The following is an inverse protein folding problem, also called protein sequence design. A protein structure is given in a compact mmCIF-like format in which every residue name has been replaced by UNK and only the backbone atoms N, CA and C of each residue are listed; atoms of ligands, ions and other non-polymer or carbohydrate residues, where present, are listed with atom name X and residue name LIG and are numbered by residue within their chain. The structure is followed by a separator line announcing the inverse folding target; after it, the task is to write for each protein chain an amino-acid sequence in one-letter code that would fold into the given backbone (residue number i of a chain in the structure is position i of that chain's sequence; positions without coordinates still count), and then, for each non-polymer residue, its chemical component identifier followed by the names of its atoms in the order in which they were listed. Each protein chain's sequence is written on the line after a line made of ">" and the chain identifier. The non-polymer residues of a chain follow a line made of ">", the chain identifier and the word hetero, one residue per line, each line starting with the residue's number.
data_IF_549904980042
#
_entry.id   IF_549904980042
#
_cell.length_a   1.000
_cell.length_b   1.000
_cell.length_c   1.000
_cell.angle_alpha   90.00
_cell.angle_beta   90.00
_cell.angle_gamma   90.00
#
_symmetry.space_group_name_H-M   'P 1'
#
loop_
_entity.id
_entity.type
_entity.pdbx_description
1 polymer ?
#
# COMPACT_ATOMS: atom_id res chain seq x y z
N UNK A 1 5.51 23.06 0.61
CA UNK A 1 6.21 21.76 0.25
C UNK A 1 5.31 20.97 1.06
N UNK A 2 4.56 19.44 0.49
CA UNK A 2 4.08 18.20 0.99
C UNK A 2 5.04 17.43 1.73
N UNK A 3 5.94 17.53 2.48
CA UNK A 3 6.51 16.55 2.78
C UNK A 3 6.30 15.51 3.09
N UNK A 4 7.29 14.28 2.12
CA UNK A 4 6.60 12.99 2.19
C UNK A 4 6.90 11.83 3.32
N UNK A 5 5.70 11.82 4.42
CA UNK A 5 5.86 10.98 5.52
C UNK A 5 6.35 9.71 5.35
N UNK A 6 6.34 9.27 4.50
CA UNK A 6 6.89 7.87 4.28
C UNK A 6 8.91 7.88 4.19
N UNK A 7 9.58 8.96 4.31
CA UNK A 7 11.12 10.06 4.22
C UNK A 7 11.29 10.33 5.52
N UNK A 8 11.03 10.12 6.71
CA UNK A 8 11.34 11.45 7.74
C UNK A 8 12.46 12.12 7.70
N UNK A 9 14.09 12.38 7.07
CA UNK A 9 15.23 12.35 7.21
C UNK A 9 15.81 12.77 5.97
N UNK A 10 16.98 14.01 6.25
CA UNK A 10 18.19 13.72 5.42
C UNK A 10 18.89 12.39 5.49
N UNK A 11 19.89 11.72 4.28
CA UNK A 11 20.58 10.67 4.65
C UNK A 11 20.01 9.69 3.93
N UNK A 12 20.70 8.27 3.68
CA UNK A 12 20.02 6.54 3.12
C UNK A 12 19.26 6.29 4.38
N UNK A 13 18.25 5.74 4.19
CA UNK A 13 17.78 5.05 4.97
C UNK A 13 17.91 3.55 5.46
N UNK A 14 18.21 3.44 6.41
CA UNK A 14 18.43 1.84 7.12
C UNK A 14 17.13 1.00 6.98
N UNK A 15 17.25 -0.11 6.19
CA UNK A 15 16.20 -0.55 5.86
C UNK A 15 16.65 -2.45 6.49
N UNK A 16 15.18 -3.24 6.97
CA UNK A 16 15.85 -4.21 7.14
C UNK A 16 15.99 -5.24 6.41
N UNK A 17 17.80 -5.76 6.62
CA UNK A 17 18.00 -5.88 5.36
C UNK A 17 17.84 -7.81 5.33
N UNK A 18 17.61 -8.39 6.47
CA UNK A 18 16.88 -9.71 6.47
C UNK A 18 15.99 -10.31 6.15
N UNK A 19 14.90 -9.06 5.82
CA UNK A 19 14.16 -9.68 4.89
C UNK A 19 14.10 -9.76 3.15
N UNK A 20 15.00 -9.23 2.75
CA UNK A 20 15.72 -8.51 1.28
C UNK A 20 16.45 -9.22 0.84
N UNK A 21 17.08 -10.31 1.73
CA UNK A 21 18.50 -11.58 0.61
C UNK A 21 17.91 -12.53 0.82
N UNK A 22 17.46 -13.01 2.12
CA UNK A 22 17.24 -14.46 2.32
C UNK A 22 15.80 -14.94 2.87
N UNK A 23 14.68 -14.10 2.82
CA UNK A 23 13.22 -14.23 3.62
C UNK A 23 12.53 -14.88 2.00
N UNK A 24 12.64 -15.57 2.71
CA UNK A 24 11.02 -16.32 2.53
C UNK A 24 9.34 -16.05 2.60
N UNK A 25 9.08 -15.27 1.60
CA UNK A 25 7.94 -14.50 1.58
C UNK A 25 6.59 -15.82 1.55
N UNK A 26 5.22 -15.18 2.99
CA UNK A 26 4.21 -16.54 3.09
C UNK A 26 3.45 -15.98 2.67
N UNK A 27 2.18 -17.13 1.73
CA UNK A 27 1.11 -16.16 1.18
C UNK A 27 -0.14 -16.92 1.19
N UNK A 28 -0.57 -16.15 0.89
CA UNK A 28 -2.10 -17.20 1.53
C UNK A 28 -3.36 -16.75 0.45
N UNK A 29 -3.88 -17.35 0.06
CA UNK A 29 -5.15 -17.51 -0.89
C UNK A 29 -6.05 -16.89 -0.26
N UNK A 30 -6.12 -15.01 -1.04
CA UNK A 30 -7.23 -14.30 -1.26
C UNK A 30 -7.98 -13.98 -1.75
N UNK A 31 -9.19 -13.22 -1.76
CA UNK A 31 -10.48 -13.71 -2.37
C UNK A 31 -10.05 -13.25 -3.95
N UNK A 32 -9.04 -11.99 -4.04
CA UNK A 32 -8.23 -11.74 -5.11
C UNK A 32 -7.30 -12.34 -6.00
N UNK A 33 -7.32 -13.91 -5.16
CA UNK A 33 -6.10 -14.66 -5.44
C UNK A 33 -4.63 -14.70 -4.46
N UNK A 34 -3.66 -15.51 -5.03
CA UNK A 34 -2.52 -15.32 -4.18
C UNK A 34 -2.15 -13.83 -3.53
N UNK A 35 -1.80 -13.69 -1.96
CA UNK A 35 -1.72 -12.70 -1.65
C UNK A 35 -0.54 -12.63 -0.61
N UNK A 36 0.69 -12.12 -0.60
CA UNK A 36 1.63 -11.91 0.18
C UNK A 36 1.34 -11.56 1.47
N UNK A 37 1.65 -11.99 2.45
CA UNK A 37 1.89 -11.89 4.02
C UNK A 37 3.00 -10.69 4.25
N UNK A 38 2.46 -9.77 4.94
CA UNK A 38 3.81 -8.83 5.71
C UNK A 38 4.77 -9.85 7.03
N UNK A 39 5.70 -9.94 7.12
CA UNK A 39 6.35 -10.40 8.11
C UNK A 39 5.57 -9.54 9.64
N UNK A 40 5.69 -10.02 10.98
CA UNK A 40 5.10 -9.34 12.36
C UNK A 40 6.14 -8.58 12.63
N UNK A 41 6.45 -7.19 11.55
CA UNK A 41 6.97 -6.43 12.14
C UNK A 41 6.39 -5.01 11.88
N UNK A 42 6.65 -3.94 12.72
CA UNK A 42 6.02 -2.57 12.05
C UNK A 42 7.09 -2.17 11.00
N UNK A 43 8.09 -2.78 10.78
CA UNK A 43 9.25 -2.10 9.20
C UNK A 43 8.94 -2.81 8.00
N UNK A 44 7.76 -3.70 7.83
CA UNK A 44 7.73 -4.65 6.53
C UNK A 44 5.89 -4.73 6.50
N UNK A 45 5.76 -4.04 5.32
CA UNK A 45 3.90 -3.49 4.95
C UNK A 45 4.21 -4.73 3.87
N UNK A 46 3.07 -5.32 3.60
CA UNK A 46 2.27 -6.08 2.21
C UNK A 46 1.52 -4.73 1.70
N UNK A 47 2.21 -4.38 0.00
CA UNK A 47 2.06 -3.16 -0.63
C UNK A 47 1.43 -3.73 -1.90
N UNK A 48 1.07 -4.71 -2.17
CA UNK A 48 0.23 -5.44 -3.31
C UNK A 48 0.69 -7.04 -3.06
N UNK A 49 0.06 -7.44 -4.32
CA UNK A 49 0.11 -9.54 -4.12
C UNK A 49 1.35 -10.15 -3.91
N UNK A 50 2.21 -9.74 -4.81
CA UNK A 50 3.73 -10.16 -4.03
C UNK A 50 4.95 -8.84 -3.74
N UNK A 51 4.77 -7.79 -3.31
CA UNK A 51 5.54 -6.87 -2.81
C UNK A 51 5.49 -6.44 -1.39
N UNK A 52 6.49 -6.38 -0.80
CA UNK A 52 6.88 -5.87 0.62
C UNK A 52 7.73 -4.94 0.47
N UNK A 53 6.79 -3.67 0.96
CA UNK A 53 7.37 -2.43 1.48
C UNK A 53 8.48 -1.58 2.37
N UNK A 54 9.17 -2.35 2.44
CA UNK A 54 10.71 -1.72 3.67
C UNK A 54 10.51 -0.27 4.28
N UNK A 55 10.08 0.10 5.70
CA UNK A 55 9.91 1.23 6.37
C UNK A 55 11.12 1.52 6.99
N UNK A 56 11.59 2.50 6.91
CA UNK A 56 12.87 3.15 7.54
C UNK A 56 12.89 2.62 9.04
N UNK A 57 14.15 1.69 9.51
CA UNK A 57 14.24 1.49 11.01
C UNK A 57 14.71 2.23 11.90
N UNK A 58 15.03 3.83 11.46
CA UNK A 58 15.60 4.91 12.14
C UNK A 58 13.80 5.16 12.88
N UNK A 59 12.87 5.34 12.13
CA UNK A 59 11.44 5.59 13.17
C UNK A 59 11.39 5.09 14.38
N UNK A 60 10.99 5.66 14.80
CA UNK A 60 10.06 4.63 16.01
C UNK A 60 9.16 3.56 15.84
N UNK A 61 8.61 2.53 16.16
CA UNK A 61 8.02 1.04 16.33
C UNK A 61 6.25 1.85 16.02
N UNK A 62 5.81 2.87 16.75
CA UNK A 62 4.61 3.34 16.73
C UNK A 62 4.59 4.18 14.97
N UNK A 63 4.95 4.75 15.04
CA UNK A 63 5.02 5.36 13.44
C UNK A 63 5.52 4.65 12.46
N UNK A 64 6.45 3.53 12.54
CA UNK A 64 6.58 2.81 10.93
C UNK A 64 5.33 1.75 11.22
N UNK A 65 4.09 1.35 12.43
CA UNK A 65 3.25 0.41 12.72
C UNK A 65 2.22 1.66 12.08
N UNK A 66 1.77 2.94 12.14
CA UNK A 66 1.29 3.05 11.43
C UNK A 66 1.47 3.68 10.23
N UNK A 67 2.27 3.91 9.89
CA UNK A 67 3.00 3.97 7.77
C UNK A 67 2.48 2.57 7.42
N UNK A 68 3.07 1.54 8.21
CA UNK A 68 2.37 -0.48 7.40
C UNK A 68 1.12 -0.13 7.69
N UNK A 69 0.42 0.43 8.42
CA UNK A 69 -1.20 0.16 8.19
C UNK A 69 -1.66 1.16 7.15
N UNK A 70 -1.18 2.45 7.12
CA UNK A 70 -1.61 3.05 5.83
C UNK A 70 -0.92 2.42 4.58
N UNK A 71 -0.36 1.58 3.97
CA UNK A 71 -0.05 1.38 3.15
C UNK A 71 -0.50 0.26 2.90
N UNK A 72 -0.71 -1.02 3.78
CA UNK A 72 -1.63 -2.49 3.91
C UNK A 72 -3.08 -1.83 3.47
N UNK A 73 -3.70 -0.85 4.03
CA UNK A 73 -5.28 -0.88 3.28
C UNK A 73 -5.24 -0.32 2.02
N UNK A 74 -4.32 0.59 1.50
CA UNK A 74 -4.07 1.15 0.71
C UNK A 74 -3.94 -0.08 -0.95
N UNK A 75 -3.48 -1.16 -0.12
CA UNK A 75 -2.91 -2.41 -1.18
C UNK A 75 -3.26 -3.62 -1.05
N UNK A 76 -3.79 -4.25 0.07
CA UNK A 76 -4.30 -5.63 0.33
C UNK A 76 -5.76 -4.94 0.69
N UNK A 77 -6.38 -5.65 0.03
CA UNK A 77 -7.76 -5.29 0.18
C UNK A 77 -8.70 -6.87 0.48
N UNK A 78 -9.31 -6.29 1.91
CA UNK A 78 -9.75 -7.39 2.84
C UNK A 78 -10.70 -8.70 2.39
N UNK A 79 -11.86 -8.25 1.56
CA UNK A 79 -13.09 -8.49 1.15
C UNK A 79 -13.24 -7.86 -0.56
N UNK A 80 -13.95 -8.63 -0.90
CA UNK A 80 -14.83 -8.39 -2.33
C UNK A 80 -15.10 -7.43 -2.80
N UNK A 81 -16.17 -6.98 -1.24
CA UNK A 81 -16.85 -5.43 -1.29
C UNK A 81 -15.82 -4.18 -0.59
N UNK A 82 -14.81 -5.25 -0.45
CA UNK A 82 -14.29 -3.53 0.09
C UNK A 82 -13.82 -2.84 -0.76
N UNK A 83 -14.08 -1.28 -0.75
CA UNK A 83 -13.37 -0.74 -1.93
C UNK A 83 -13.09 0.77 -1.40
N UNK A 84 -12.13 1.76 -2.07
CA UNK A 84 -11.37 2.51 -1.55
C UNK A 84 -12.20 3.55 -2.43
N UNK A 85 -12.47 4.44 -1.46
CA UNK A 85 -13.49 5.62 -2.21
C UNK A 85 -12.26 6.91 -1.79
N UNK A 86 -12.07 7.57 -2.64
CA UNK A 86 -11.26 8.93 -2.59
C UNK A 86 -12.20 10.80 -2.95
N UNK A 87 -11.90 11.09 -1.82
CA UNK A 87 -12.58 12.89 -2.27
C UNK A 87 -11.59 13.48 -3.17
N UNK A 88 -11.59 13.43 -3.73
CA UNK A 88 -10.70 14.28 -4.52
C UNK A 88 -10.97 16.01 -4.96
N UNK A 89 -11.64 16.29 -3.85
CA UNK A 89 -11.84 18.09 -3.62
C UNK A 89 -11.12 18.58 -2.60
N UNK A 90 -11.80 17.27 -1.23
CA UNK A 90 -10.43 17.33 0.37
C UNK A 90 -9.18 16.35 -0.33
N UNK A 91 -8.98 15.66 -1.19
CA UNK A 91 -7.58 15.21 -1.26
C UNK A 91 -7.82 14.13 0.44
N UNK A 92 -8.62 13.18 0.29
CA UNK A 92 -9.29 12.33 0.85
C UNK A 92 -9.10 10.90 0.97
N UNK A 93 -8.88 9.95 1.53
CA UNK A 93 -9.72 8.82 1.31
C UNK A 93 -9.94 7.69 2.35
N UNK A 94 -10.95 7.00 1.99
CA UNK A 94 -11.64 5.83 3.33
C UNK A 94 -11.82 4.55 2.41
N UNK A 95 -11.22 3.71 3.31
CA UNK A 95 -11.81 2.08 2.53
C UNK A 95 -13.10 1.93 3.22
N UNK A 96 -14.23 1.52 2.43
CA UNK A 96 -15.51 1.02 2.96
C UNK A 96 -15.81 -0.17 2.39
N UNK A 97 -17.08 -0.66 2.84
CA UNK A 97 -17.66 -1.65 2.57
C UNK A 97 -18.75 -1.66 1.58
N UNK A 98 -18.91 -2.23 0.45
CA UNK A 98 -19.99 -1.69 -0.58
C UNK A 98 -21.20 -2.13 -0.55
N UNK A 99 -21.71 -2.73 0.50
CA UNK A 99 -22.91 -3.67 0.64
C UNK A 99 -23.37 -2.99 1.96
N UNK A 100 -22.75 -3.08 2.79
CA UNK A 100 -23.00 -2.16 4.17
C UNK A 100 -22.62 -0.71 4.02
N UNK A 101 -22.17 -0.19 2.82
CA UNK A 101 -21.71 1.09 3.19
C UNK A 101 -20.86 1.67 4.74
N UNK A 102 -20.58 0.64 5.32
CA UNK A 102 -19.74 0.63 6.82
C UNK A 102 -18.28 1.63 5.99
N UNK A 103 -17.46 2.66 7.15
CA UNK A 103 -16.22 2.37 6.90
C UNK A 103 -15.56 1.74 7.57
N UNK A 104 -15.13 1.20 7.38
CA UNK A 104 -13.77 0.62 7.77
C UNK A 104 -12.23 0.92 8.12
N UNK A 105 -11.79 1.88 7.14
CA UNK A 105 -10.59 2.66 7.79
C UNK A 105 -10.64 3.92 6.94
N UNK A 106 -10.04 4.62 7.67
CA UNK A 106 -10.05 6.55 7.27
C UNK A 106 -8.42 7.02 7.18
N UNK A 107 -7.76 6.70 5.45
CA UNK A 107 -6.77 7.24 5.44
C UNK A 107 -6.44 9.19 6.03
N UNK A 108 -4.97 8.84 6.27
CA UNK A 108 -4.75 10.58 7.22
C UNK A 108 -4.40 11.06 5.80
N UNK A 109 -4.85 12.25 6.25
CA UNK A 109 -5.05 13.25 4.55
C UNK A 109 -3.87 13.79 3.81
N UNK A 110 -2.24 13.13 5.07
CA UNK A 110 -1.11 13.24 4.29
C UNK A 110 -0.43 11.78 3.56
N UNK A 111 -1.03 11.13 3.73
CA UNK A 111 -1.02 9.79 3.08
C UNK A 111 -1.66 9.41 2.20
N UNK A 112 -3.13 9.72 2.30
CA UNK A 112 -4.15 9.91 1.11
C UNK A 112 -3.26 10.58 0.06
N UNK A 113 -3.07 11.73 0.13
CA UNK A 113 -2.40 12.71 -1.18
C UNK A 113 -1.31 12.35 -1.61
N UNK A 114 -1.05 11.43 -1.03
CA UNK A 114 0.52 10.54 -1.75
C UNK A 114 0.23 9.39 -2.37
N UNK A 115 -0.48 8.20 -1.69
CA UNK A 115 -0.74 6.91 -1.99
C UNK A 115 -1.80 7.36 -3.44
N UNK A 116 -2.76 8.01 -3.27
CA UNK A 116 -3.62 8.32 -4.18
C UNK A 116 -3.52 9.99 -5.22
N UNK A 117 -2.30 10.51 -5.12
CA UNK A 117 -2.23 11.35 -5.96
C UNK A 117 -2.29 11.41 -7.02
N UNK A 118 -2.32 10.38 -7.80
CA UNK A 118 -2.07 9.86 -9.37
C UNK A 118 -3.98 9.76 -9.57
N UNK A 119 -4.52 9.62 -8.73
CA UNK A 119 -6.14 9.51 -9.49
C UNK A 119 -6.75 11.13 -8.53
N UNK A 120 -6.32 11.33 -7.78
CA UNK A 120 -6.96 12.02 -7.53
C UNK A 120 -6.68 13.41 -8.69
N UNK A 121 -5.23 13.93 -9.10
CA UNK A 121 -4.61 14.68 -10.10
C UNK A 121 -5.82 14.52 -11.03
N UNK A 122 -5.69 12.94 -11.61
CA UNK A 122 -6.63 12.72 -12.76
C UNK A 122 -7.82 13.24 -12.97
N UNK A 123 -8.71 13.72 -11.62
CA UNK A 123 -10.34 14.05 -11.50
C UNK A 123 -9.91 15.59 -11.10
N UNK A 124 -9.05 15.69 -10.71
CA UNK A 124 -8.87 17.57 -10.14
C UNK A 124 -7.14 18.20 -10.43
N UNK A 125 -7.45 18.16 -11.55
CA UNK A 125 -6.17 18.54 -12.01
C UNK A 125 -5.30 20.50 -10.94
N UNK A 126 -6.53 20.30 -10.91
CA UNK A 126 -5.68 21.94 -10.47
C UNK A 126 -5.19 21.76 -9.09
N UNK A 127 -4.99 20.73 -8.65
CA UNK A 127 -4.57 20.23 -7.05
C UNK A 127 -2.90 19.91 -7.03
N UNK A 128 -2.91 19.47 -8.01
CA UNK A 128 -1.27 19.34 -8.72
C UNK A 128 -0.62 18.66 -7.61
N UNK A 129 -1.02 17.96 -7.16
CA UNK A 129 -0.24 16.96 -5.80
C UNK A 129 0.75 16.20 -6.84
N UNK A 130 2.16 16.06 -5.84
CA UNK A 130 3.31 15.40 -5.89
C UNK A 130 2.68 13.64 -6.22
N UNK A 131 3.12 13.57 -7.77
CA UNK A 131 3.25 11.68 -7.95
C UNK A 131 4.31 11.42 -7.66
N UNK A 132 4.36 10.86 -6.50
CA UNK A 132 6.01 10.31 -6.14
C UNK A 132 6.56 8.92 -7.16
N UNK A 133 7.58 8.50 -7.36
CA UNK A 133 8.10 7.56 -8.10
C UNK A 133 7.86 6.59 -7.44
N UNK A 134 7.87 4.97 -8.20
CA UNK A 134 7.72 3.98 -7.30
C UNK A 134 8.51 3.67 -6.39
N UNK A 135 8.67 3.20 -5.54
CA UNK A 135 9.08 2.91 -4.04
C UNK A 135 10.89 2.51 -4.24
N UNK A 136 11.11 2.35 -5.28
CA UNK A 136 12.34 2.06 -5.43
C UNK A 136 13.07 0.93 -4.59
N UNK A 137 14.36 1.76 -3.97
CA UNK A 137 14.93 0.68 -2.96
C UNK A 137 13.74 -0.07 -1.72
N UNK A 138 12.76 0.81 -1.56
CA UNK A 138 12.13 0.34 -0.38
C UNK A 138 10.84 -0.49 -0.87
N UNK A 139 11.01 -1.25 -2.13
CA UNK A 139 9.81 -2.06 -2.37
C UNK A 139 10.18 -3.53 -3.20
N UNK A 140 10.18 -4.06 -2.80
CA UNK A 140 10.99 -5.39 -3.26
C UNK A 140 9.55 -6.59 -3.64
N UNK A 141 9.44 -6.93 -5.32
CA UNK A 141 8.71 -7.38 -5.43
C UNK A 141 9.06 -9.26 -5.68
N UNK A 142 8.57 -10.15 -5.01
CA UNK A 142 8.69 -11.49 -5.08
C UNK A 142 8.36 -12.12 -6.32
N UNK A 143 8.92 -13.66 -6.69
CA UNK A 143 8.68 -13.95 -7.68
C UNK A 143 7.96 -15.30 -7.11
N UNK A 144 6.71 -15.30 -7.76
CA UNK A 144 5.57 -16.16 -7.16
C UNK A 144 5.87 -17.34 -7.62
N UNK A 145 6.75 -17.19 -8.91
CA UNK A 145 6.71 -18.67 -9.96
C UNK A 145 5.33 -18.50 -10.92
N UNK A 146 5.11 -19.67 -11.90
CA UNK A 146 4.61 -19.48 -12.84
C UNK A 146 2.66 -20.06 -12.30
N UNK A 147 2.49 -20.02 -10.93
CA UNK A 147 1.86 -20.15 -10.28
C UNK A 147 0.59 -19.44 -10.54
N UNK A 148 0.69 -18.17 -11.34
CA UNK A 148 -0.75 -18.28 -12.12
C UNK A 148 -1.01 -18.78 -13.27
N UNK A 149 -1.90 -19.90 -13.10
CA UNK A 149 -2.84 -20.93 -13.63
C UNK A 149 -3.93 -20.26 -13.84
N UNK A 150 -4.00 -19.68 -15.18
CA UNK A 150 -5.48 -19.00 -15.99
C UNK A 150 -6.47 -18.69 -15.10
N UNK A 151 -6.78 -17.91 -15.28
CA UNK A 151 -8.05 -17.27 -15.30
C UNK A 151 -9.10 -18.15 -15.03
N UNK A 152 -10.33 -17.66 -14.23
CA UNK A 152 -11.59 -18.06 -14.72
C UNK A 152 -12.69 -17.19 -15.20
N UNK A 153 -13.13 -16.85 -16.35
CA UNK A 153 -13.64 -15.23 -16.50
C UNK A 153 -14.28 -14.52 -15.94
N UNK A 154 -14.22 -12.77 -15.73
CA UNK A 154 -15.35 -12.14 -15.66
C UNK A 154 -14.96 -11.48 -17.15
N UNK A 155 -16.13 -11.45 -17.71
CA UNK A 155 -16.52 -10.91 -18.92
C UNK A 155 -16.78 -9.58 -18.77
N UNK A 156 -16.58 -8.77 -18.91
CA UNK A 156 -17.02 -7.50 -19.36
C UNK A 156 -16.67 -7.03 -20.68
N UNK A 157 -18.66 -7.00 -21.03
CA UNK A 157 -18.72 -6.30 -22.54
C UNK A 157 -17.95 -5.01 -22.41
#
# INVERSE_FOLDING_TARGET
>A
MLLNPFRPGEGSPTLPAEYRVKYVPNFIDAWNGLQIVAPDTPYVAAAGRNQLYFIDTRLDPETAKHIKEQIEWATVLVGPEDVIKIDEISATAEVRNSLTNETLFVFDPSYARILFARGINKRNPALKLPEHEPAGDWLVTYDIGNTLKKRIGSCFD
#
